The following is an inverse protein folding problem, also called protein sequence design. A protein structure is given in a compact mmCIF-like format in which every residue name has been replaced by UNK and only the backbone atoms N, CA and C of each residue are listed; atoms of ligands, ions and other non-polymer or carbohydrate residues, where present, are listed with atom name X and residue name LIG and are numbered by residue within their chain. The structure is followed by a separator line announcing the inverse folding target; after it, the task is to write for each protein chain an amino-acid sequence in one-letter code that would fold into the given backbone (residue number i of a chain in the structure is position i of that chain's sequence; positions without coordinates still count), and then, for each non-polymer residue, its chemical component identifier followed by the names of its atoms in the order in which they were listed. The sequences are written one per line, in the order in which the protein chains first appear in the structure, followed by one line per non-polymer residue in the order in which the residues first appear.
data_IF_765717474764
#
_entry.id   IF_765717474764
#
_cell.length_a   1.000
_cell.length_b   1.000
_cell.length_c   1.000
_cell.angle_alpha   90.00
_cell.angle_beta   90.00
_cell.angle_gamma   90.00
#
_symmetry.space_group_name_H-M   'P 1'
#
loop_
_entity.id
_entity.type
_entity.pdbx_description
1 polymer ?
#
# COMPACT_ATOMS: atom_id res chain seq x y z
N UNK A 1 -0.88 -13.49 1.10
CA UNK A 1 -1.22 -12.31 0.88
C UNK A 1 0.52 -11.32 1.29
N UNK A 2 0.88 -11.60 2.56
CA UNK A 2 1.74 -10.68 3.35
C UNK A 2 3.19 -10.69 2.99
N UNK A 3 3.88 -11.87 2.89
CA UNK A 3 5.01 -12.14 2.87
C UNK A 3 5.41 -11.82 1.43
N UNK A 4 4.13 -11.70 0.19
CA UNK A 4 4.24 -11.66 -1.09
C UNK A 4 4.58 -9.83 -1.41
N UNK A 5 4.04 -9.16 -0.21
CA UNK A 5 3.80 -7.53 -0.36
C UNK A 5 4.67 -7.01 0.34
N UNK A 6 5.31 -7.99 1.25
CA UNK A 6 7.05 -7.70 1.82
C UNK A 6 7.96 -7.97 0.42
N UNK A 7 8.10 -8.85 0.19
CA UNK A 7 8.75 -9.51 -0.74
C UNK A 7 8.73 -7.95 -2.01
N UNK A 8 7.60 -8.00 -2.35
CA UNK A 8 7.43 -6.94 -3.48
C UNK A 8 7.86 -5.57 -2.97
N UNK A 9 7.70 -5.09 -1.67
CA UNK A 9 7.92 -3.60 -1.05
C UNK A 9 9.34 -3.84 -1.25
N UNK A 10 10.28 -4.67 -0.73
CA UNK A 10 11.36 -4.70 -0.57
C UNK A 10 12.01 -4.47 -1.90
N UNK A 11 11.88 -5.06 -3.19
CA UNK A 11 12.70 -5.14 -4.13
C UNK A 11 12.60 -3.88 -4.96
N UNK A 12 11.69 -2.34 -4.70
CA UNK A 12 12.13 -1.06 -4.88
C UNK A 12 13.40 -0.18 -3.73
N UNK A 13 13.59 0.58 -3.89
CA UNK A 13 14.55 1.74 -3.76
C UNK A 13 13.95 2.99 -3.79
N UNK A 14 13.13 3.36 -4.21
CA UNK A 14 12.34 4.71 -5.04
C UNK A 14 11.81 5.39 -3.52
N UNK A 15 11.13 4.47 -2.88
CA UNK A 15 10.42 5.01 -1.39
C UNK A 15 10.59 3.97 -0.25
N UNK A 16 10.70 4.38 0.96
CA UNK A 16 10.98 3.70 2.42
C UNK A 16 9.26 3.73 2.15
N UNK A 17 9.55 2.09 2.93
CA UNK A 17 8.86 1.61 4.02
C UNK A 17 8.43 0.52 4.72
N UNK A 18 7.33 0.37 5.62
CA UNK A 18 7.35 -0.09 6.62
C UNK A 18 6.21 -1.08 6.56
N UNK A 19 6.47 -2.58 7.19
CA UNK A 19 5.00 -3.32 7.02
C UNK A 19 5.12 -3.48 8.81
N UNK A 20 3.61 -3.20 9.05
CA UNK A 20 2.99 -3.72 10.51
C UNK A 20 4.16 -3.08 11.36
N UNK A 21 4.55 -1.89 11.02
CA UNK A 21 5.16 -0.59 11.94
C UNK A 21 3.99 0.00 12.84
N UNK A 22 4.17 1.46 12.88
CA UNK A 22 3.05 2.01 14.01
C UNK A 22 1.89 1.56 13.69
N UNK A 23 1.08 1.24 12.51
CA UNK A 23 -0.15 1.22 12.03
C UNK A 23 -0.29 -0.71 11.67
N UNK A 24 -0.92 -1.37 12.06
CA UNK A 24 -1.01 -3.05 11.94
C UNK A 24 -2.58 -3.32 11.58
N UNK A 25 -3.29 -2.56 10.60
CA UNK A 25 -4.89 -3.07 10.56
C UNK A 25 -5.90 -2.56 12.00
N UNK A 26 -6.44 -1.93 11.74
CA UNK A 26 -7.34 -0.60 12.47
C UNK A 26 -8.86 -1.81 12.32
N UNK A 27 -9.31 -1.39 12.79
CA UNK A 27 -11.33 -1.90 13.00
C UNK A 27 -11.43 -2.77 11.49
N UNK A 28 -11.73 -1.90 10.71
CA UNK A 28 -11.56 -2.13 9.27
C UNK A 28 -11.00 -3.28 8.99
N UNK A 29 -10.03 -3.48 8.83
CA UNK A 29 -9.04 -5.03 8.20
C UNK A 29 -9.17 -5.69 8.89
N UNK A 30 -9.61 -5.48 10.51
CA UNK A 30 -9.95 -6.37 11.34
C UNK A 30 -10.99 -7.47 11.05
N UNK A 31 -12.40 -6.55 11.07
CA UNK A 31 -13.25 -6.94 11.05
C UNK A 31 -14.32 -7.85 9.63
N UNK A 32 -13.53 -7.22 8.75
CA UNK A 32 -13.98 -7.67 7.51
C UNK A 32 -12.71 -8.15 6.67
N UNK A 33 -11.33 -8.69 7.48
CA UNK A 33 -10.82 -10.18 6.86
C UNK A 33 -11.47 -11.78 7.63
N UNK A 34 -11.53 -12.47 6.52
CA UNK A 34 -11.89 -13.82 7.40
C UNK A 34 -11.52 -15.03 6.36
N UNK A 35 -10.16 -15.06 6.76
CA UNK A 35 -9.34 -16.28 6.33
C UNK A 35 -9.96 -17.18 6.20
N UNK A 36 -10.59 -17.93 6.61
CA UNK A 36 -11.47 -18.55 6.30
C UNK A 36 -12.36 -19.10 5.23
N UNK A 37 -13.18 -17.95 4.68
CA UNK A 37 -13.88 -17.65 3.81
C UNK A 37 -12.80 -17.41 2.35
N UNK A 38 -11.37 -17.02 2.78
CA UNK A 38 -10.73 -16.61 1.66
C UNK A 38 -10.54 -15.16 1.48
N UNK A 39 -11.04 -14.30 2.72
CA UNK A 39 -11.02 -12.83 2.59
C UNK A 39 -10.15 -12.20 3.23
N UNK A 40 -8.68 -11.90 2.11
CA UNK A 40 -8.01 -11.02 2.47
C UNK A 40 -8.28 -9.50 2.75
N UNK A 41 -7.43 -9.08 4.31
CA UNK A 41 -7.55 -7.57 4.05
C UNK A 41 -6.67 -6.64 4.09
N UNK A 42 -5.90 -5.72 3.56
CA UNK A 42 -4.63 -4.94 3.77
C UNK A 42 -5.41 -3.50 3.60
N UNK A 43 -4.12 -2.65 5.08
CA UNK A 43 -4.62 -1.37 4.78
C UNK A 43 -3.06 -0.87 4.41
N UNK A 44 -3.44 0.19 3.66
CA UNK A 44 -2.12 0.89 3.00
C UNK A 44 -1.82 2.42 3.55
N UNK A 45 -1.09 2.71 3.54
CA UNK A 45 -0.59 4.47 4.49
C UNK A 45 -0.36 4.97 3.35
N UNK A 46 -0.20 5.90 3.06
CA UNK A 46 0.58 6.62 2.07
C UNK A 46 0.98 8.04 2.16
N UNK A 47 1.76 8.66 2.29
CA UNK A 47 2.38 9.75 2.03
C UNK A 47 1.73 10.87 0.91
N UNK A 48 0.68 12.14 1.18
CA UNK A 48 0.80 12.99 0.52
C UNK A 48 1.38 13.27 -0.38
N UNK A 49 2.43 14.01 -0.23
CA UNK A 49 3.44 14.10 -0.72
C UNK A 49 4.06 13.31 -2.22
N UNK A 50 2.96 12.21 -2.14
CA UNK A 50 4.23 11.17 -3.20
C UNK A 50 2.79 11.20 -4.72
N UNK A 51 1.68 11.49 -4.28
CA UNK A 51 0.68 12.04 -5.43
C UNK A 51 0.29 13.62 -5.44
N UNK A 52 0.16 14.36 -4.44
CA UNK A 52 -0.39 15.69 -4.45
C UNK A 52 0.30 16.60 -3.81
N UNK A 53 0.15 17.56 -4.32
CA UNK A 53 0.48 19.09 -3.53
C UNK A 53 -0.15 19.34 -1.97
N UNK A 54 0.76 19.28 -0.98
CA UNK A 54 0.19 19.31 0.47
C UNK A 54 -0.99 20.13 0.72
N UNK A 55 -0.20 21.37 0.37
CA UNK A 55 -1.12 23.45 0.29
C UNK A 55 -2.42 23.22 -0.35
N UNK A 56 -2.42 22.86 -1.55
CA UNK A 56 -3.96 22.94 -2.67
C UNK A 56 -4.27 21.58 -2.62
N UNK A 57 -3.95 20.70 -2.29
CA UNK A 57 -4.49 19.20 -2.02
C UNK A 57 -4.37 19.04 -4.01
N UNK A 58 -3.83 19.91 -4.60
CA UNK A 58 -4.32 19.17 -5.98
C UNK A 58 -3.71 18.20 -6.61
N UNK A 59 -4.02 17.53 -7.41
CA UNK A 59 -3.52 15.77 -7.82
C UNK A 59 -1.86 16.34 -8.38
N UNK A 60 -1.00 15.77 -8.49
CA UNK A 60 0.00 16.01 -8.97
C UNK A 60 0.65 14.44 -10.02
N UNK A 61 0.03 14.89 -10.94
CA UNK A 61 0.39 13.46 -12.14
C UNK A 61 2.01 13.35 -12.28
N UNK A 62 2.96 13.90 -12.44
CA UNK A 62 4.47 13.65 -12.38
C UNK A 62 4.78 13.00 -10.69
N UNK A 63 4.34 13.45 -9.85
CA UNK A 63 4.25 12.47 -8.16
C UNK A 63 3.77 11.43 -8.17
N UNK A 64 2.85 11.42 -8.67
CA UNK A 64 1.73 10.25 -8.77
C UNK A 64 1.85 8.88 -9.26
N UNK A 65 2.95 9.27 -10.55
CA UNK A 65 3.13 7.88 -11.81
C UNK A 65 4.17 7.12 -11.08
N UNK A 66 5.43 7.59 -10.64
CA UNK A 66 6.10 6.69 -9.99
C UNK A 66 5.62 5.70 -8.82
N UNK A 67 4.82 6.43 -7.73
CA UNK A 67 4.29 5.45 -6.66
C UNK A 67 2.56 4.64 -7.50
N UNK A 68 2.22 5.07 -8.19
CA UNK A 68 1.41 4.09 -9.17
C UNK A 68 1.77 2.79 -9.51
N UNK A 69 3.05 2.86 -10.46
CA UNK A 69 3.81 1.65 -10.74
C UNK A 69 3.83 0.73 -9.56
N UNK A 70 4.87 1.38 -8.99
CA UNK A 70 4.76 0.55 -6.86
C UNK A 70 3.24 -0.13 -6.97
N UNK A 71 2.17 0.39 -6.64
CA UNK A 71 1.11 0.19 -6.35
C UNK A 71 0.44 -1.01 -7.00
N UNK A 72 0.61 -1.06 -8.11
CA UNK A 72 0.41 -1.72 -9.38
C UNK A 72 1.19 -3.40 -9.22
N UNK A 73 2.68 -2.90 -8.79
CA UNK A 73 3.31 -4.37 -8.55
C UNK A 73 2.66 -5.12 -6.89
N UNK A 74 2.57 -3.99 -6.23
CA UNK A 74 1.78 -4.47 -5.08
C UNK A 74 0.47 -5.23 -4.91
N UNK A 75 -0.34 -4.52 -5.73
CA UNK A 75 -1.54 -5.15 -5.66
C UNK A 75 -1.54 -6.85 -6.67
N UNK A 76 -0.80 -6.45 -7.84
CA UNK A 76 -0.22 -8.09 -8.62
C UNK A 76 0.26 -8.90 -7.36
N UNK A 77 1.01 -8.99 -6.61
CA UNK A 77 1.79 -9.44 -5.74
C UNK A 77 0.37 -9.65 -4.28
N UNK A 78 0.12 -9.14 -3.93
CA UNK A 78 -1.77 -9.75 -3.06
C UNK A 78 -2.53 -10.46 -3.76
N UNK A 79 -2.80 -10.77 -5.21
CA UNK A 79 -3.50 -11.22 -5.78
C UNK A 79 -3.07 -12.60 -6.38
N UNK A 80 -1.72 -12.52 -6.11
CA UNK A 80 -0.96 -13.84 -6.56
C UNK A 80 -1.20 -15.24 -5.73
#
# INVERSE_FOLDING_TARGET
MTARIDTCLRAQSTYTHVINGRFKGGYITRHYADPARGIEAVQLEMAQCTYMDEDSFAWRDDLARPVQSILHALLAAALA
#
